data_IF_772546450779
#
_entry.id   IF_772546450779
#
_cell.length_a   1.000
_cell.length_b   1.000
_cell.length_c   1.000
_cell.angle_alpha   90.00
_cell.angle_beta   90.00
_cell.angle_gamma   90.00
#
_symmetry.space_group_name_H-M   'P 1'
#
loop_
_entity.id
_entity.type
_entity.pdbx_description
1 polymer ?
#
# COMPACT_ATOMS: atom_id res chain seq x y z
N UNK A 1 33.27 -36.60 73.60
CA UNK A 1 32.34 -35.24 74.04
C UNK A 1 32.84 -34.03 72.89
N UNK A 2 31.46 -33.43 72.20
CA UNK A 2 31.55 -33.90 70.82
C UNK A 2 32.58 -33.40 70.18
N UNK A 3 32.39 -33.23 68.92
CA UNK A 3 33.47 -32.98 67.90
C UNK A 3 33.10 -31.67 67.10
N UNK A 4 34.22 -30.73 67.05
CA UNK A 4 34.16 -29.52 66.87
C UNK A 4 33.91 -29.45 64.92
N UNK A 5 33.68 -30.46 64.00
CA UNK A 5 33.36 -30.42 62.56
C UNK A 5 31.42 -29.68 62.81
N UNK A 6 30.75 -29.49 63.65
CA UNK A 6 29.42 -28.78 63.42
C UNK A 6 29.13 -27.97 63.43
N UNK A 7 30.59 -26.71 63.54
CA UNK A 7 30.87 -25.34 63.79
C UNK A 7 30.49 -24.76 62.18
N UNK A 8 31.19 -25.19 61.25
CA UNK A 8 32.00 -25.09 60.02
C UNK A 8 30.54 -25.11 58.70
N UNK A 9 29.99 -26.44 59.22
CA UNK A 9 28.74 -26.98 58.28
C UNK A 9 27.84 -25.30 58.31
N UNK A 10 27.83 -24.81 59.45
CA UNK A 10 26.11 -24.21 59.66
C UNK A 10 26.60 -22.62 58.73
N UNK A 11 27.73 -22.24 58.85
CA UNK A 11 28.67 -20.84 57.84
C UNK A 11 28.27 -21.38 56.41
N UNK A 12 28.04 -22.19 55.65
CA UNK A 12 27.98 -22.58 54.38
C UNK A 12 26.82 -22.79 53.54
N UNK A 13 25.88 -23.07 54.70
CA UNK A 13 24.29 -23.28 54.74
C UNK A 13 23.28 -21.52 54.34
N UNK A 14 23.98 -20.85 54.89
CA UNK A 14 23.43 -19.20 54.86
C UNK A 14 23.70 -18.44 53.54
N UNK A 15 23.94 -19.33 52.09
CA UNK A 15 23.93 -18.39 50.70
C UNK A 15 23.13 -19.41 49.48
N UNK A 16 22.39 -20.03 50.04
CA UNK A 16 21.77 -20.91 49.21
C UNK A 16 20.46 -20.58 49.09
N UNK A 17 19.60 -19.16 49.68
CA UNK A 17 18.26 -18.88 49.72
C UNK A 17 18.39 -17.55 49.25
N UNK A 18 18.62 -17.02 48.50
CA UNK A 18 18.30 -16.13 47.72
C UNK A 18 17.68 -16.27 46.32
N UNK A 19 16.73 -17.27 46.03
CA UNK A 19 16.02 -17.10 45.16
C UNK A 19 15.01 -15.61 44.81
N UNK A 20 15.53 -14.67 44.73
CA UNK A 20 14.89 -13.85 44.14
C UNK A 20 13.67 -14.35 43.36
N UNK A 21 12.45 -14.50 43.46
CA UNK A 21 11.15 -14.42 42.59
C UNK A 21 11.69 -13.34 41.67
N UNK A 22 11.85 -14.08 40.55
CA UNK A 22 11.85 -13.36 39.05
C UNK A 22 10.05 -12.97 38.92
N UNK A 23 9.99 -11.94 39.80
CA UNK A 23 8.85 -11.11 39.44
C UNK A 23 8.35 -10.90 38.00
N UNK A 24 7.11 -12.39 37.60
CA UNK A 24 6.71 -12.05 36.57
C UNK A 24 5.83 -10.91 36.41
N UNK A 25 6.21 -10.11 36.46
CA UNK A 25 5.32 -9.11 35.90
C UNK A 25 5.08 -8.92 34.71
N UNK A 26 4.44 -9.87 33.94
CA UNK A 26 4.45 -9.85 32.72
C UNK A 26 3.44 -8.63 31.89
N UNK A 27 4.16 -8.20 31.08
CA UNK A 27 3.64 -7.24 30.28
C UNK A 27 1.58 -7.43 30.28
N UNK A 28 0.93 -6.69 30.86
CA UNK A 28 -0.54 -6.70 30.09
C UNK A 28 -0.71 -6.94 28.91
N UNK A 29 -2.13 -7.85 29.07
CA UNK A 29 -2.17 -8.13 27.64
C UNK A 29 -2.51 -7.13 26.21
N UNK A 30 -1.74 -7.69 25.39
CA UNK A 30 -1.76 -6.57 24.46
C UNK A 30 -0.09 -5.79 24.77
N UNK A 31 0.36 -6.49 25.26
CA UNK A 31 1.92 -4.94 25.55
C UNK A 31 3.01 -6.62 25.36
N UNK A 32 3.81 -6.45 25.33
CA UNK A 32 5.49 -7.21 24.72
C UNK A 32 6.36 -6.23 25.71
N UNK A 33 6.97 -7.06 26.50
CA UNK A 33 8.53 -6.10 26.85
C UNK A 33 9.45 -6.26 26.00
N UNK A 34 10.37 -5.00 25.60
CA UNK A 34 11.29 -4.79 24.61
C UNK A 34 12.69 -4.34 25.90
N UNK A 35 13.54 -4.97 25.73
CA UNK A 35 14.71 -5.07 26.99
C UNK A 35 15.94 -4.48 26.18
N UNK A 36 16.85 -3.84 26.64
CA UNK A 36 17.95 -2.76 26.02
C UNK A 36 18.97 -3.25 27.60
N UNK A 37 18.30 -2.29 28.51
CA UNK A 37 19.15 -2.33 30.00
C UNK A 37 18.26 -2.90 31.17
N UNK A 38 16.89 -2.02 30.55
CA UNK A 38 15.37 -2.05 31.61
C UNK A 38 14.65 -2.20 30.55
N UNK A 39 13.64 -3.32 30.89
CA UNK A 39 12.55 -3.76 30.22
C UNK A 39 11.19 -2.99 30.13
N UNK A 40 11.01 -2.74 29.39
CA UNK A 40 9.92 -1.84 29.36
C UNK A 40 8.57 -2.48 28.31
N UNK A 41 7.25 -2.67 28.85
CA UNK A 41 6.52 -2.99 28.44
C UNK A 41 5.97 -1.84 26.77
N UNK A 42 5.57 -2.44 25.68
CA UNK A 42 4.84 -1.45 24.91
C UNK A 42 3.80 -1.92 24.48
N UNK A 43 3.20 -1.36 23.10
CA UNK A 43 1.94 -2.25 23.09
C UNK A 43 2.53 -3.22 21.96
N UNK A 44 1.79 -4.12 21.87
CA UNK A 44 1.98 -5.17 20.50
C UNK A 44 2.16 -4.01 19.25
N UNK A 45 2.66 -4.26 18.52
CA UNK A 45 3.10 -3.30 17.37
C UNK A 45 2.10 -4.05 16.40
N UNK A 46 2.72 -5.61 16.51
CA UNK A 46 1.73 -6.31 15.70
C UNK A 46 0.19 -6.51 15.77
N UNK A 47 -0.40 -6.04 16.77
CA UNK A 47 -1.89 -5.48 16.76
C UNK A 47 -2.10 -4.09 16.30
N UNK A 48 -0.94 -3.36 16.38
CA UNK A 48 -1.20 -2.24 15.69
C UNK A 48 -0.99 -1.75 13.85
N UNK A 49 -0.36 -3.05 13.80
CA UNK A 49 -0.25 -3.24 12.49
C UNK A 49 -1.86 -3.61 11.92
N UNK A 50 -2.24 -4.78 12.22
CA UNK A 50 -3.86 -5.08 11.96
C UNK A 50 -5.05 -4.03 11.90
N UNK A 51 -4.78 -2.96 13.50
CA UNK A 51 -5.52 -2.00 13.53
C UNK A 51 -5.20 -0.71 12.54
N UNK A 52 -3.92 -0.54 11.93
CA UNK A 52 -3.72 0.27 10.99
C UNK A 52 -4.15 -0.25 9.47
N UNK A 53 -4.54 -1.55 9.57
CA UNK A 53 -4.76 -1.92 8.01
C UNK A 53 -6.33 -1.82 8.10
N UNK A 54 -7.35 -2.17 9.21
CA UNK A 54 -8.36 -1.65 9.33
C UNK A 54 -9.04 -0.79 9.51
N UNK A 55 -8.34 0.45 9.46
CA UNK A 55 -8.54 1.80 8.96
C UNK A 55 -8.01 2.46 7.66
N UNK A 56 -6.92 1.91 6.97
CA UNK A 56 -6.17 2.47 6.42
C UNK A 56 -6.75 2.47 4.68
N UNK A 57 -7.39 0.80 4.63
CA UNK A 57 -8.25 0.55 3.58
C UNK A 57 -9.82 1.32 3.09
N UNK A 58 -10.44 1.97 4.14
CA UNK A 58 -11.54 2.84 4.38
C UNK A 58 -11.61 3.97 4.32
N UNK A 59 -10.35 4.47 5.27
CA UNK A 59 -9.48 6.11 4.43
C UNK A 59 -9.30 5.93 3.26
N UNK A 60 -8.75 5.04 2.28
CA UNK A 60 -8.26 5.48 1.23
C UNK A 60 -9.63 4.82 0.05
N UNK A 61 -10.57 4.53 0.54
CA UNK A 61 -11.64 4.09 -0.60
C UNK A 61 -12.46 5.48 -0.61
N UNK A 62 -12.63 6.10 0.63
CA UNK A 62 -13.18 7.32 0.97
C UNK A 62 -12.50 8.61 0.22
N UNK A 63 -11.04 8.32 0.44
CA UNK A 63 -10.26 9.12 -0.28
C UNK A 63 -10.29 9.13 -1.38
N UNK A 64 -10.48 8.05 -2.51
CA UNK A 64 -10.22 7.97 -3.61
C UNK A 64 -12.03 8.31 -4.39
N UNK A 65 -12.92 7.90 -3.61
CA UNK A 65 -14.20 8.33 -4.24
C UNK A 65 -14.22 9.91 -3.90
N UNK A 66 -13.74 10.69 -3.37
CA UNK A 66 -13.95 11.96 -2.76
C UNK A 66 -12.71 12.82 -4.19
N UNK A 67 -11.88 12.35 -4.32
CA UNK A 67 -10.50 12.73 -5.29
C UNK A 67 -11.56 12.47 -6.47
N UNK A 68 -11.78 11.20 -7.32
CA UNK A 68 -12.67 10.70 -8.10
C UNK A 68 -13.89 11.74 -8.70
N UNK A 69 -15.09 12.87 -7.33
CA UNK A 69 -15.48 13.39 -7.72
C UNK A 69 -15.44 14.44 -7.72
N UNK A 70 -13.82 15.17 -7.23
CA UNK A 70 -13.45 16.64 -7.64
C UNK A 70 -12.68 16.51 -8.64
N UNK A 71 -12.15 15.15 -9.35
CA UNK A 71 -11.71 15.32 -10.33
C UNK A 71 -13.09 15.52 -11.98
N UNK A 72 -13.94 14.86 -11.66
CA UNK A 72 -15.70 15.24 -12.49
C UNK A 72 -15.63 16.42 -12.46
N UNK A 73 -15.78 17.41 -11.16
CA UNK A 73 -16.64 18.42 -11.47
C UNK A 73 -15.64 19.11 -12.00
N UNK A 74 -14.77 19.60 -12.32
CA UNK A 74 -13.43 19.85 -12.50
C UNK A 74 -13.63 19.96 -14.92
N UNK A 75 -14.47 18.69 -14.92
CA UNK A 75 -14.32 18.49 -16.36
C UNK A 75 -13.75 17.62 -16.74
N UNK A 76 -14.10 16.25 -17.43
CA UNK A 76 -12.89 15.19 -18.01
C UNK A 76 -13.44 14.87 -19.16
N UNK A 77 -12.56 14.13 -20.33
CA UNK A 77 -12.52 13.65 -21.31
C UNK A 77 -12.24 12.57 -21.71
N UNK A 78 -13.19 11.71 -22.86
CA UNK A 78 -13.28 10.25 -23.36
C UNK A 78 -11.61 9.95 -23.12
N UNK A 79 -11.55 8.94 -23.73
CA UNK A 79 -9.84 8.70 -24.64
C UNK A 79 -9.77 8.87 -26.04
N UNK A 80 -8.39 9.55 -25.98
CA UNK A 80 -8.26 9.67 -27.63
C UNK A 80 -8.71 8.93 -28.37
N UNK A 81 -9.38 9.42 -29.17
CA UNK A 81 -9.57 8.32 -30.39
C UNK A 81 -8.79 7.54 -30.62
N UNK A 82 -7.27 7.78 -31.19
CA UNK A 82 -6.21 7.26 -31.37
C UNK A 82 -5.68 6.51 -30.56
N UNK A 83 -5.64 6.32 -29.35
CA UNK A 83 -5.38 5.68 -28.45
C UNK A 83 -6.06 5.23 -28.10
N UNK A 84 -7.20 5.22 -27.68
CA UNK A 84 -8.61 4.39 -27.88
C UNK A 84 -8.33 2.67 -28.43
N UNK A 85 -8.15 3.29 -29.70
CA UNK A 85 -8.13 2.27 -31.18
C UNK A 85 -7.18 1.32 -30.82
N UNK A 86 -5.93 1.74 -30.50
CA UNK A 86 -4.56 0.85 -30.70
C UNK A 86 -4.72 0.07 -29.33
N UNK A 87 -5.49 0.20 -28.49
CA UNK A 87 -5.39 -0.02 -27.07
C UNK A 87 -6.58 -1.41 -27.03
N UNK A 88 -7.49 -1.64 -27.90
CA UNK A 88 -8.41 -2.63 -28.72
C UNK A 88 -7.64 -3.59 -28.18
N UNK A 89 -6.22 -3.31 -28.93
CA UNK A 89 -5.74 -5.24 -29.06
C UNK A 89 -5.82 -5.38 -27.09
N UNK A 90 -5.60 -5.52 -26.16
CA UNK A 90 -5.09 -5.25 -24.74
C UNK A 90 -6.26 -5.09 -24.35
N UNK A 91 -7.29 -4.54 -24.23
CA UNK A 91 -8.37 -4.35 -23.27
C UNK A 91 -9.53 -4.62 -23.92
N UNK A 92 -10.65 -5.05 -23.00
CA UNK A 92 -11.92 -4.76 -23.61
C UNK A 92 -12.30 -4.00 -23.82
N UNK A 93 -13.87 -3.55 -25.00
CA UNK A 93 -13.98 -1.73 -25.26
C UNK A 93 -14.90 -1.26 -23.79
N UNK A 94 -15.57 -2.27 -22.94
CA UNK A 94 -16.15 -1.49 -21.58
C UNK A 94 -14.96 -0.66 -20.97
N UNK A 95 -13.59 -1.32 -20.34
CA UNK A 95 -12.65 -0.73 -19.79
C UNK A 95 -12.57 0.46 -20.48
N UNK A 96 -12.29 0.18 -21.87
CA UNK A 96 -12.35 1.73 -22.34
C UNK A 96 -13.12 2.60 -22.46
N UNK A 97 -14.23 2.28 -22.55
CA UNK A 97 -15.17 3.20 -22.73
C UNK A 97 -16.04 3.75 -21.48
N UNK A 98 -15.62 2.55 -20.10
CA UNK A 98 -15.44 3.51 -18.97
C UNK A 98 -14.81 4.81 -18.53
N UNK A 99 -13.55 4.23 -19.13
CA UNK A 99 -12.17 5.77 -18.74
C UNK A 99 -12.79 6.91 -19.20
N UNK A 100 -12.20 7.66 -18.55
CA UNK A 100 -12.11 9.28 -18.65
C UNK A 100 -10.33 9.53 -18.39
N UNK A 101 -10.55 10.94 -18.74
CA UNK A 101 -8.96 11.06 -18.29
C UNK A 101 -9.29 12.86 -18.50
N UNK A 102 -8.62 13.85 -17.63
CA UNK A 102 -7.85 15.36 -17.13
C UNK A 102 -6.64 15.19 -16.84
N UNK A 103 -5.84 16.07 -17.84
CA UNK A 103 -4.67 16.78 -17.27
C UNK A 103 -4.64 17.75 -16.13
N UNK A 104 -3.71 16.99 -14.83
CA UNK A 104 -4.33 17.57 -13.53
C UNK A 104 -3.46 19.13 -13.29
N UNK A 105 -3.54 19.72 -12.54
CA UNK A 105 -2.97 20.77 -11.73
C UNK A 105 -1.82 19.91 -11.53
N UNK A 106 -1.15 20.48 -10.35
CA UNK A 106 -0.06 19.49 -9.60
C UNK A 106 -0.46 19.68 -8.48
N UNK A 107 -1.34 20.22 -7.94
CA UNK A 107 -1.98 20.09 -6.20
C UNK A 107 -2.86 18.68 -6.17
N UNK A 108 -3.74 18.61 -7.27
CA UNK A 108 -4.31 17.45 -7.59
C UNK A 108 -3.73 15.83 -7.31
N UNK A 109 -2.44 15.95 -8.36
CA UNK A 109 -1.73 15.06 -8.42
C UNK A 109 -0.15 14.50 -7.63
N UNK A 110 -0.25 16.35 -7.05
CA UNK A 110 0.46 15.93 -5.72
C UNK A 110 -0.09 15.24 -4.39
N UNK A 111 -1.52 15.58 -4.55
CA UNK A 111 -2.14 15.05 -3.45
C UNK A 111 -2.45 13.81 -4.12
N UNK A 112 -2.62 12.95 -5.10
CA UNK A 112 -2.57 11.59 -5.38
C UNK A 112 -1.52 10.47 -5.43
N UNK A 113 -0.59 11.59 -5.75
CA UNK A 113 0.94 10.70 -5.84
C UNK A 113 1.38 10.98 -4.03
N UNK A 114 1.06 11.46 -3.09
CA UNK A 114 1.33 11.38 -1.77
C UNK A 114 0.04 10.47 -0.99
N UNK A 115 -0.51 10.18 -1.75
CA UNK A 115 -1.40 8.82 -0.86
C UNK A 115 -1.45 7.61 -1.46
N UNK A 116 -0.94 7.56 -2.80
CA UNK A 116 -0.98 6.01 -2.83
C UNK A 116 0.57 5.86 -3.22
N UNK A 117 1.17 6.81 -2.32
CA UNK A 117 2.84 6.28 -2.40
C UNK A 117 3.68 6.34 -3.46
N UNK A 118 3.73 7.03 -4.73
CA UNK A 118 3.82 7.14 -6.05
C UNK A 118 4.48 7.84 -6.38
N UNK A 119 5.96 8.40 -6.07
CA UNK A 119 6.49 9.51 -6.08
C UNK A 119 6.95 10.00 -7.57
N UNK A 120 6.94 8.92 -8.54
CA UNK A 120 7.17 9.12 -9.82
C UNK A 120 6.24 8.82 -11.14
N UNK A 121 4.97 8.85 -10.81
CA UNK A 121 4.26 9.13 -11.80
C UNK A 121 4.08 10.03 -12.87
N UNK A 122 3.82 9.41 -14.22
CA UNK A 122 3.30 10.45 -15.04
C UNK A 122 1.64 10.32 -15.25
N UNK A 123 0.66 9.73 -14.77
CA UNK A 123 -0.41 9.30 -14.49
C UNK A 123 -0.91 8.86 -13.15
N UNK A 124 -2.24 9.21 -12.21
CA UNK A 124 -2.99 8.01 -11.63
C UNK A 124 -3.72 7.88 -12.35
N UNK A 125 -4.81 7.11 -11.52
CA UNK A 125 -5.91 6.14 -11.74
C UNK A 125 -6.72 6.84 -10.83
N UNK A 126 -8.00 7.45 -10.84
CA UNK A 126 -8.73 7.67 -9.57
C UNK A 126 -10.42 6.82 -10.04
N UNK A 127 -10.15 5.82 -10.00
CA UNK A 127 -11.81 4.72 -10.04
C UNK A 127 -11.64 4.54 -11.60
N UNK A 128 -11.91 5.21 -12.42
CA UNK A 128 -12.48 5.54 -13.92
C UNK A 128 -11.99 7.19 -14.43
N UNK A 129 -11.57 7.55 -13.68
CA UNK A 129 -10.95 8.79 -14.00
C UNK A 129 -9.03 8.80 -13.43
N UNK A 130 -8.71 8.79 -14.89
CA UNK A 130 -7.71 9.01 -15.06
C UNK A 130 -6.26 10.25 -14.72
N UNK A 131 -5.57 10.72 -14.31
CA UNK A 131 -5.13 12.10 -13.90
C UNK A 131 -3.92 11.88 -14.73
N UNK A 132 -3.62 12.63 -15.41
CA UNK A 132 -2.21 13.18 -16.50
C UNK A 132 -1.53 13.86 -16.17
N UNK A 133 0.10 13.86 -16.11
CA UNK A 133 0.69 14.75 -15.50
C UNK A 133 0.54 16.03 -16.31
N UNK A 134 0.78 15.91 -17.88
CA UNK A 134 0.68 16.92 -18.80
C UNK A 134 0.54 16.36 -19.88
N UNK A 135 -0.25 16.96 -20.73
CA UNK A 135 -1.33 16.75 -22.28
C UNK A 135 0.07 15.98 -23.11
N UNK A 136 1.07 16.22 -22.96
CA UNK A 136 2.26 15.32 -23.72
C UNK A 136 2.22 13.63 -23.85
N UNK A 137 1.95 13.49 -22.40
CA UNK A 137 2.20 12.17 -21.87
C UNK A 137 0.45 11.77 -21.87
N UNK A 138 -0.55 12.11 -22.31
CA UNK A 138 -2.33 11.72 -22.16
C UNK A 138 -2.02 11.89 -23.83
N UNK A 139 -1.65 11.96 -24.35
CA UNK A 139 -1.85 12.10 -25.89
C UNK A 139 -1.01 11.47 -26.56
N UNK A 140 0.44 10.99 -26.10
CA UNK A 140 1.31 9.96 -27.04
C UNK A 140 1.46 8.68 -26.40
N UNK A 141 1.44 8.68 -24.86
CA UNK A 141 2.23 7.68 -23.71
C UNK A 141 1.11 6.44 -23.58
N UNK A 142 1.07 5.82 -25.07
CA UNK A 142 0.21 4.45 -25.46
C UNK A 142 0.22 3.34 -24.35
N UNK A 143 1.95 3.23 -23.49
CA UNK A 143 2.15 2.55 -22.76
C UNK A 143 1.69 2.73 -21.34
N UNK A 144 1.67 4.09 -20.93
CA UNK A 144 1.36 4.16 -19.32
C UNK A 144 -0.30 4.91 -19.79
N UNK A 145 -0.84 4.62 -20.65
CA UNK A 145 -2.27 4.34 -20.70
C UNK A 145 -2.79 2.87 -20.55
N UNK A 146 -2.43 2.14 -20.95
CA UNK A 146 -2.47 0.53 -21.14
C UNK A 146 -1.92 0.54 -19.67
N UNK A 147 -0.86 0.89 -18.24
CA UNK A 147 -0.88 0.76 -17.41
C UNK A 147 -2.15 1.83 -16.32
N UNK A 148 -2.19 2.24 -16.82
CA UNK A 148 -3.45 3.28 -15.99
C UNK A 148 -5.30 2.67 -15.93
N UNK A 149 -5.01 1.94 -17.44
CA UNK A 149 -6.02 1.08 -17.58
C UNK A 149 -6.30 -0.13 -16.95
N UNK A 150 -5.00 -0.59 -16.55
CA UNK A 150 -5.44 -1.87 -15.58
C UNK A 150 -6.11 -1.67 -14.12
N UNK A 151 -5.73 -0.64 -14.01
CA UNK A 151 -6.37 0.32 -12.46
C UNK A 151 -7.82 0.38 -12.86
N UNK A 152 -8.09 0.42 -14.15
CA UNK A 152 -9.45 1.22 -14.11
C UNK A 152 -10.18 -0.13 -14.50
N UNK A 153 -9.35 -1.13 -15.00
CA UNK A 153 -10.17 -2.78 -14.70
C UNK A 153 -10.21 -2.99 -13.54
N UNK A 154 -9.13 -2.90 -12.74
CA UNK A 154 -8.91 -3.72 -11.46
C UNK A 154 -9.76 -3.05 -10.62
N UNK A 155 -10.69 -1.77 -10.36
CA UNK A 155 -11.68 -1.06 -9.76
C UNK A 155 -13.06 -1.48 -10.43
N UNK A 156 -13.25 -1.90 -11.69
CA UNK A 156 -14.53 -2.67 -12.35
C UNK A 156 -14.31 -3.79 -11.70
N UNK A 157 -13.60 -4.79 -11.35
CA UNK A 157 -13.71 -5.81 -10.88
C UNK A 157 -13.61 -6.41 -9.62
N UNK A 158 -13.21 -5.20 -8.52
CA UNK A 158 -13.32 -5.65 -7.33
C UNK A 158 -14.03 -4.46 -6.43
N UNK A 159 -14.03 -3.45 -7.30
CA UNK A 159 -14.79 -1.82 -6.68
C UNK A 159 -13.79 -1.35 -5.90
N UNK A 160 -14.18 0.11 -5.30
CA UNK A 160 -13.33 0.78 -4.61
C UNK A 160 -12.65 0.42 -3.14
N UNK A 161 -13.74 -0.34 -2.50
CA UNK A 161 -12.77 -0.96 -1.50
C UNK A 161 -12.04 -1.91 -1.68
N UNK A 162 -12.23 -3.02 -2.44
CA UNK A 162 -11.81 -4.13 -2.71
C UNK A 162 -10.12 -3.67 -3.02
N UNK A 163 -10.50 -2.70 -4.31
CA UNK A 163 -8.90 -2.28 -4.73
C UNK A 163 -8.06 -1.33 -3.56
N UNK A 164 -8.90 -0.97 -2.73
CA UNK A 164 -8.36 -0.33 -0.98
C UNK A 164 -7.63 -0.46 -0.66
N UNK A 165 -8.33 -2.16 -0.17
CA UNK A 165 -8.22 -3.14 0.61
C UNK A 165 -6.82 -4.15 0.08
N UNK A 166 -6.59 -4.42 -0.85
CA UNK A 166 -5.60 -4.64 -1.60
C UNK A 166 -4.30 -4.40 -1.87
N UNK A 167 -4.79 -3.09 -1.89
CA UNK A 167 -3.71 -2.02 -2.21
C UNK A 167 -3.16 -1.55 -0.60
N UNK A 168 -3.46 -1.49 0.29
CA UNK A 168 -3.17 -1.07 1.54
C UNK A 168 -2.58 -2.18 1.96
N UNK A 169 -2.95 -3.37 1.44
CA UNK A 169 -2.23 -4.63 1.86
C UNK A 169 -0.76 -5.09 1.84
N UNK A 170 -0.94 -4.92 0.22
CA UNK A 170 0.36 -5.29 -0.51
C UNK A 170 0.23 -4.30 -1.94
N UNK A 171 0.45 -3.45 -1.82
CA UNK A 171 0.48 -2.18 -3.41
C UNK A 171 1.16 -3.15 -4.53
N UNK A 172 2.23 -3.85 -4.30
CA UNK A 172 2.81 -4.51 -5.63
C UNK A 172 2.15 -5.33 -6.28
N UNK A 173 1.17 -5.97 -5.31
CA UNK A 173 0.51 -7.05 -6.16
C UNK A 173 -0.94 -6.26 -6.58
N UNK A 174 -1.02 -5.33 -6.30
CA UNK A 174 -1.99 -4.18 -7.75
C UNK A 174 -0.81 -3.67 -8.81
N UNK A 175 -0.14 -3.09 -8.70
CA UNK A 175 0.90 -2.60 -9.54
C UNK A 175 1.43 -3.37 -10.24
N UNK A 176 1.62 -4.50 -10.23
CA UNK A 176 2.39 -5.90 -10.81
C UNK A 176 2.30 -5.99 -12.24
N UNK A 177 1.04 -6.05 -11.98
CA UNK A 177 -0.13 -6.55 -13.12
C UNK A 177 0.14 -5.58 -13.98
N UNK A 178 -0.58 -3.68 -14.31
CA UNK A 178 0.19 -2.94 -14.61
C UNK A 178 1.24 -2.78 -15.40
N UNK A 179 2.27 -2.88 -14.60
CA UNK A 179 3.35 -2.69 -15.02
C UNK A 179 3.85 -3.93 -16.07
N UNK A 180 2.85 -5.14 -15.59
CA UNK A 180 3.67 -5.93 -17.12
C UNK A 180 2.68 -5.56 -18.12
N UNK A 181 2.09 -5.38 -18.19
CA UNK A 181 0.83 -4.64 -19.43
C UNK A 181 1.48 -3.40 -20.18
N UNK A 182 2.15 -2.72 -19.01
CA UNK A 182 3.14 -1.34 -19.31
C UNK A 182 4.49 -1.90 -20.53
N UNK A 183 5.06 -2.75 -19.82
CA UNK A 183 6.20 -3.48 -20.55
C UNK A 183 5.86 -3.98 -22.00
N UNK A 184 4.54 -4.94 -21.92
CA UNK A 184 4.09 -5.96 -23.43
C UNK A 184 3.97 -4.51 -23.95
N UNK A 185 2.72 -3.49 -23.97
CA UNK A 185 2.47 -2.68 -25.20
C UNK A 185 3.78 -1.69 -25.51
N UNK A 186 5.10 -1.53 -24.91
CA UNK A 186 6.05 -0.89 -25.27
C UNK A 186 6.66 -1.96 -25.90
N UNK A 187 7.33 -3.08 -25.81
CA UNK A 187 7.96 -4.24 -26.55
C UNK A 187 7.34 -4.12 -27.92
N UNK A 188 5.64 -4.35 -28.56
CA UNK A 188 5.01 -4.03 -29.85
C UNK A 188 4.86 -2.93 -30.28
N UNK A 189 5.24 -1.68 -29.58
CA UNK A 189 5.65 -0.69 -30.17
C UNK A 189 6.83 -0.86 -31.05
N UNK A 190 7.89 -1.44 -30.40
CA UNK A 190 9.25 -1.27 -30.45
C UNK A 190 9.48 -2.30 -32.04
N UNK A 191 8.28 -3.55 -31.76
CA UNK A 191 8.46 -3.99 -33.11
C UNK A 191 7.33 -3.88 -34.27
N UNK A 192 6.88 -2.88 -34.08
CA UNK A 192 5.75 -2.40 -35.03
C UNK A 192 6.30 -1.41 -35.68
N UNK A 193 7.71 -0.78 -35.34
CA UNK A 193 8.26 0.34 -36.10
C UNK A 193 9.38 -0.19 -36.88
N UNK A 194 9.29 -1.59 -37.01
CA UNK A 194 10.38 -2.00 -37.76
C UNK A 194 9.96 -2.66 -39.35
#
# INVERSE_FOLDING_TARGET
MPPITTRLVALLALCLTLEVPAQTNGCPAGEKPVCLDSCVCLPDLGLIADGIYQMAAPALALWLTQARAEADIAGTQPIPPRIREQLLRWYDPSVLDTARYKVSDNSQMNAATAMLQNPDVGAVTLIDIILFRDAQTAEQDLALWAHELKHVQQYQEWGVEGFAQRYTQDFNAVEAPAYAIQAEVRRSLREGAD
#
